data_IF_701936338306
#
_entry.id   IF_701936338306
#
_cell.length_a   1.000
_cell.length_b   1.000
_cell.length_c   1.000
_cell.angle_alpha   90.00
_cell.angle_beta   90.00
_cell.angle_gamma   90.00
#
_symmetry.space_group_name_H-M   'P 1'
#
loop_
_entity.id
_entity.type
_entity.pdbx_description
1 polymer ?
#
# COMPACT_ATOMS: atom_id res chain seq x y z
N UNK A 1 25.03 -7.84 -4.96
CA UNK A 1 23.75 -8.08 -3.76
C UNK A 1 22.50 -7.43 -3.13
N UNK A 2 22.12 -6.72 -4.50
CA UNK A 2 21.11 -5.86 -4.64
C UNK A 2 19.99 -6.20 -4.90
N UNK A 3 20.06 -7.32 -5.59
CA UNK A 3 19.05 -8.24 -6.51
C UNK A 3 18.28 -9.15 -5.52
N UNK A 4 18.39 -9.70 -4.18
CA UNK A 4 17.98 -10.68 -4.09
C UNK A 4 16.79 -10.15 -3.46
N UNK A 5 16.70 -8.97 -2.60
CA UNK A 5 15.72 -8.08 -1.86
C UNK A 5 14.63 -7.45 -2.85
N UNK A 6 14.93 -7.45 -3.89
CA UNK A 6 13.73 -7.27 -4.83
C UNK A 6 12.49 -8.19 -5.38
N UNK A 7 13.03 -9.48 -5.24
CA UNK A 7 12.77 -10.76 -5.55
C UNK A 7 11.78 -10.73 -4.78
N UNK A 8 12.54 -10.76 -3.16
CA UNK A 8 11.58 -11.43 -2.09
C UNK A 8 10.87 -10.39 -1.76
N UNK A 9 10.58 -9.06 -2.59
CA UNK A 9 9.28 -8.31 -2.37
C UNK A 9 8.35 -8.79 -2.98
N UNK A 10 8.27 -8.63 -4.10
CA UNK A 10 7.58 -9.23 -5.47
C UNK A 10 6.94 -10.63 -5.32
N UNK A 11 7.93 -11.52 -4.98
CA UNK A 11 7.37 -12.49 -4.09
C UNK A 11 5.95 -12.82 -3.28
N UNK A 12 6.56 -11.82 -2.09
CA UNK A 12 5.36 -11.72 -0.92
C UNK A 12 4.15 -11.63 -1.81
N UNK A 13 3.85 -10.20 -2.40
CA UNK A 13 3.18 -9.59 -3.31
C UNK A 13 2.15 -11.17 -3.71
N UNK A 14 3.15 -11.76 -4.53
CA UNK A 14 2.59 -13.19 -5.62
C UNK A 14 2.01 -14.11 -4.82
N UNK A 15 2.80 -14.82 -3.61
CA UNK A 15 2.59 -16.02 -2.52
C UNK A 15 1.45 -15.54 -1.69
N UNK A 16 0.84 -14.43 -1.23
CA UNK A 16 0.14 -14.27 -0.48
C UNK A 16 -1.58 -13.92 -1.26
N UNK A 17 -0.90 -13.54 -2.84
CA UNK A 17 -2.20 -13.36 -3.94
C UNK A 17 -3.30 -14.67 -4.17
N UNK A 18 -2.59 -15.64 -3.85
CA UNK A 18 -3.19 -16.79 -4.64
C UNK A 18 -4.26 -17.18 -3.98
N UNK A 19 -3.95 -17.24 -2.53
CA UNK A 19 -5.13 -17.71 -1.43
C UNK A 19 -6.75 -17.41 -1.32
N UNK A 20 -6.88 -16.39 -1.93
CA UNK A 20 -8.09 -16.15 -1.37
C UNK A 20 -9.10 -15.30 -2.62
N UNK A 21 -9.03 -15.61 -4.18
CA UNK A 21 -9.91 -15.06 -5.31
C UNK A 21 -11.42 -16.05 -5.68
N UNK A 22 -11.81 -16.22 -5.05
CA UNK A 22 -13.60 -16.67 -5.21
C UNK A 22 -14.78 -15.74 -4.46
N UNK A 23 -14.90 -14.64 -5.16
CA UNK A 23 -16.40 -13.99 -4.18
C UNK A 23 -16.90 -13.53 -5.45
N UNK A 24 -18.01 -14.40 -6.14
CA UNK A 24 -19.01 -13.36 -6.62
C UNK A 24 -19.75 -12.94 -5.65
N UNK A 25 -20.42 -11.49 -5.70
CA UNK A 25 -21.02 -10.91 -5.15
C UNK A 25 -21.95 -9.74 -5.93
N UNK A 26 -22.97 -9.31 -5.56
CA UNK A 26 -24.39 -8.49 -6.37
C UNK A 26 -24.12 -6.85 -5.46
N UNK A 27 -23.70 -5.99 -6.46
CA UNK A 27 -23.54 -4.71 -6.38
C UNK A 27 -24.50 -4.18 -5.42
N UNK A 28 -23.81 -4.24 -4.29
CA UNK A 28 -23.93 -2.71 -3.40
C UNK A 28 -23.05 -1.52 -3.60
N UNK A 29 -23.51 -0.94 -4.32
CA UNK A 29 -22.73 1.12 -3.99
C UNK A 29 -23.38 1.73 -3.34
N UNK A 30 -22.53 1.89 -2.17
CA UNK A 30 -22.29 2.61 -1.28
C UNK A 30 -22.03 4.09 -1.67
N UNK A 31 -22.31 5.27 -1.61
CA UNK A 31 -21.83 6.45 -1.55
C UNK A 31 -20.50 6.74 -1.02
N UNK A 32 -19.84 7.15 -1.83
CA UNK A 32 -18.05 7.59 -0.79
C UNK A 32 -18.30 8.43 -0.04
N UNK A 33 -17.67 8.69 1.21
CA UNK A 33 -17.55 9.30 2.41
C UNK A 33 -16.60 10.53 2.24
N UNK A 34 -15.74 10.46 1.18
CA UNK A 34 -15.32 12.46 0.80
C UNK A 34 -16.61 13.12 0.80
N UNK A 35 -16.25 14.44 1.61
CA UNK A 35 -17.16 15.61 1.37
C UNK A 35 -17.05 15.67 0.07
N UNK A 36 -18.25 16.08 -0.59
CA UNK A 36 -18.67 16.27 -1.48
C UNK A 36 -18.27 15.50 -3.40
N UNK A 37 -18.23 14.35 -2.47
CA UNK A 37 -17.71 13.18 -3.80
C UNK A 37 -19.31 12.33 -3.74
N UNK A 38 -19.59 12.52 -5.33
CA UNK A 38 -20.48 11.77 -5.50
C UNK A 38 -20.32 10.47 -6.39
N UNK A 39 -19.11 9.92 -6.53
CA UNK A 39 -18.64 8.40 -6.90
C UNK A 39 -18.73 7.25 -5.92
N UNK A 40 -19.15 6.45 -6.22
CA UNK A 40 -19.36 5.20 -5.22
C UNK A 40 -18.47 4.45 -5.22
N UNK A 41 -18.45 3.67 -3.99
CA UNK A 41 -17.30 3.21 -3.47
C UNK A 41 -17.69 1.48 -4.23
N UNK A 42 -16.42 0.95 -4.70
CA UNK A 42 -16.27 -0.52 -4.87
C UNK A 42 -16.63 -1.43 -3.95
N UNK A 43 -16.83 -2.52 -4.14
CA UNK A 43 -17.10 -4.15 -3.00
C UNK A 43 -15.86 -3.81 -2.74
N UNK A 44 -14.47 -3.99 -3.22
CA UNK A 44 -13.41 -4.22 -2.85
C UNK A 44 -13.17 -3.48 -1.34
N UNK A 45 -13.46 -2.32 -1.71
CA UNK A 45 -13.35 -0.78 -0.53
C UNK A 45 -14.50 -0.97 0.12
N UNK A 46 -15.69 -1.30 0.33
CA UNK A 46 -16.69 -0.98 1.25
C UNK A 46 -16.02 -1.00 2.29
N UNK A 47 -14.99 -1.73 3.05
CA UNK A 47 -14.61 -1.31 4.61
C UNK A 47 -14.26 -0.14 4.66
N UNK A 48 -13.29 0.56 3.36
CA UNK A 48 -13.00 1.68 3.40
C UNK A 48 -13.84 3.18 3.38
N UNK A 49 -15.22 2.70 2.69
CA UNK A 49 -15.94 3.91 2.29
C UNK A 49 -15.68 4.67 1.24
N UNK A 50 -14.84 4.87 0.75
CA UNK A 50 -13.73 5.62 -0.35
C UNK A 50 -13.73 4.88 -2.01
N UNK A 51 -14.21 5.68 -2.64
CA UNK A 51 -14.24 5.71 -4.11
C UNK A 51 -12.70 5.65 -4.28
N UNK A 52 -12.39 5.06 -5.47
CA UNK A 52 -10.72 4.34 -5.89
C UNK A 52 -10.10 5.81 -6.03
N UNK A 53 -10.66 7.05 -6.45
CA UNK A 53 -9.96 8.28 -6.18
C UNK A 53 -8.96 8.36 -4.93
N UNK A 54 -10.25 8.87 -4.00
CA UNK A 54 -10.24 9.33 -2.58
C UNK A 54 -9.18 8.01 -1.80
N UNK A 55 -9.40 6.55 -2.13
CA UNK A 55 -8.73 5.81 -1.54
C UNK A 55 -7.20 5.68 -2.36
N UNK A 56 -6.60 6.37 -3.14
CA UNK A 56 -5.54 6.88 -3.86
C UNK A 56 -4.93 7.67 -3.55
N UNK A 57 -5.78 8.62 -3.20
CA UNK A 57 -5.24 10.19 -2.95
C UNK A 57 -4.83 9.82 -0.70
N UNK A 58 -6.06 8.89 -0.43
CA UNK A 58 -5.20 8.88 1.35
C UNK A 58 -4.14 8.20 1.13
N UNK A 59 -4.09 6.71 0.51
CA UNK A 59 -2.37 6.45 0.02
C UNK A 59 -1.66 7.10 0.23
N UNK A 60 -1.29 8.01 -0.87
CA UNK A 60 -0.52 9.16 -1.41
C UNK A 60 0.21 9.82 -0.07
N UNK A 61 -1.12 10.51 0.53
CA UNK A 61 -0.75 10.80 1.78
C UNK A 61 -0.42 10.77 2.65
N UNK A 62 -0.76 9.65 3.61
CA UNK A 62 -0.48 8.75 4.61
C UNK A 62 0.92 8.04 3.97
N UNK A 63 1.56 7.94 2.59
CA UNK A 63 2.52 7.58 2.23
C UNK A 63 3.72 8.63 2.50
N UNK A 64 3.31 10.15 1.76
CA UNK A 64 4.14 10.95 2.40
C UNK A 64 4.21 11.33 3.71
N UNK A 65 3.72 10.80 4.48
CA UNK A 65 3.68 10.95 5.86
C UNK A 65 4.98 9.83 6.75
N UNK A 66 4.63 8.51 6.45
CA UNK A 66 5.58 7.31 6.84
C UNK A 66 6.84 8.16 6.17
N UNK A 67 6.79 8.28 4.79
CA UNK A 67 8.35 8.58 4.31
C UNK A 67 8.74 10.28 4.94
N UNK A 68 8.50 10.87 5.55
CA UNK A 68 9.07 12.08 6.51
C UNK A 68 9.37 11.21 7.61
N UNK A 69 8.53 10.82 8.19
CA UNK A 69 9.01 9.93 9.81
C UNK A 69 10.13 8.61 9.95
N UNK A 70 10.42 8.31 8.74
CA UNK A 70 11.60 7.57 8.22
C UNK A 70 13.03 7.75 7.83
N UNK A 71 12.51 8.96 6.90
CA UNK A 71 13.59 9.72 6.22
C UNK A 71 14.48 9.89 7.76
N UNK A 72 14.36 10.26 8.95
CA UNK A 72 15.34 10.57 9.79
C UNK A 72 15.81 9.41 10.62
N UNK A 73 15.63 8.42 9.85
CA UNK A 73 16.56 7.41 10.08
C UNK A 73 16.30 6.51 11.88
N UNK A 74 15.68 6.80 12.75
CA UNK A 74 15.11 6.55 13.78
C UNK A 74 14.03 5.64 14.27
N UNK A 75 13.37 5.38 13.12
CA UNK A 75 11.69 5.02 13.33
C UNK A 75 11.46 3.54 14.02
N UNK A 76 11.28 3.04 15.13
CA UNK A 76 11.69 1.89 15.94
C UNK A 76 10.93 0.72 14.82
N UNK A 77 11.67 -0.59 15.70
CA UNK A 77 11.11 -1.63 14.50
C UNK A 77 9.61 -2.01 14.78
N UNK A 78 8.98 -2.43 15.75
CA UNK A 78 7.41 -2.08 16.01
C UNK A 78 7.09 -0.88 14.86
N UNK A 79 7.21 0.06 14.51
CA UNK A 79 7.07 1.02 13.30
C UNK A 79 7.20 0.81 12.08
N UNK A 80 8.62 0.31 12.06
CA UNK A 80 8.48 -0.24 10.96
C UNK A 80 7.75 -1.52 10.35
N UNK A 81 7.16 -2.48 11.06
CA UNK A 81 6.65 -3.69 10.47
C UNK A 81 4.90 -3.09 10.69
N UNK A 82 4.33 -2.12 11.29
CA UNK A 82 3.68 -1.44 11.51
C UNK A 82 3.16 -1.04 9.40
N UNK A 83 4.58 -0.41 9.30
CA UNK A 83 4.58 0.68 7.53
C UNK A 83 4.43 -0.82 6.51
N UNK A 84 5.32 -2.20 7.34
CA UNK A 84 5.34 -2.82 5.77
C UNK A 84 3.78 -3.55 5.94
N UNK A 85 2.80 -3.73 7.42
CA UNK A 85 1.77 -3.93 7.36
C UNK A 85 0.73 -3.21 6.27
N UNK A 86 1.01 -1.97 6.71
CA UNK A 86 0.04 -0.67 5.95
C UNK A 86 0.44 -1.02 4.29
N UNK A 87 1.81 -1.18 3.86
CA UNK A 87 2.04 -1.34 2.54
C UNK A 87 1.28 -2.30 2.09
N UNK A 88 1.28 -3.55 2.75
CA UNK A 88 1.18 -4.96 2.33
C UNK A 88 -0.95 -5.18 2.57
N UNK A 89 -1.18 -4.44 2.89
CA UNK A 89 -2.67 -4.43 3.54
C UNK A 89 -3.28 -3.61 2.05
N UNK A 90 -2.91 -2.08 2.24
CA UNK A 90 -3.11 -1.48 0.96
C UNK A 90 -2.78 -2.12 -0.42
N UNK A 91 -1.73 -2.58 -0.92
CA UNK A 91 -1.53 -3.37 -1.90
C UNK A 91 -2.41 -4.04 -2.31
N UNK A 92 -3.30 -5.16 -1.27
CA UNK A 92 -3.87 -6.22 -1.55
C UNK A 92 -5.32 -5.10 -1.49
N UNK A 93 -5.64 -4.55 -1.29
CA UNK A 93 -6.82 -3.72 -1.40
C UNK A 93 -6.87 -2.97 -2.93
N UNK A 94 -5.38 -2.42 -3.22
CA UNK A 94 -5.29 -1.82 -4.71
C UNK A 94 -5.42 -2.77 -5.72
N UNK A 95 -5.22 -4.11 -5.68
CA UNK A 95 -4.90 -4.83 -6.26
C UNK A 95 -6.36 -5.96 -6.64
N UNK A 96 -7.32 -5.97 -5.37
CA UNK A 96 -8.62 -6.48 -5.78
C UNK A 96 -9.37 -5.59 -6.24
N UNK A 97 -9.15 -4.45 -6.17
CA UNK A 97 -9.81 -3.17 -6.86
C UNK A 97 -9.70 -3.53 -8.45
N UNK A 98 -8.86 -3.43 -8.86
CA UNK A 98 -8.04 -3.37 -9.98
C UNK A 98 -8.60 -4.65 -11.30
N UNK A 99 -8.59 -5.42 -10.21
CA UNK A 99 -8.91 -7.42 -10.36
C UNK A 99 -10.58 -7.45 -10.49
N UNK A 100 -11.42 -6.68 -9.51
CA UNK A 100 -12.71 -7.05 -9.50
C UNK A 100 -13.15 -7.23 -10.85
N UNK A 101 -13.10 -7.07 -11.80
CA UNK A 101 -13.73 -7.29 -13.40
C UNK A 101 -14.49 -5.90 -13.54
N UNK A 102 -14.41 -4.73 -12.78
CA UNK A 102 -14.69 -3.15 -12.87
C UNK A 102 -14.20 -2.75 -14.48
N UNK A 103 -15.10 -1.74 -15.14
CA UNK A 103 -14.40 -1.23 -16.22
C UNK A 103 -13.89 -0.32 -16.07
N UNK A 104 -12.56 -0.11 -15.54
CA UNK A 104 -12.63 1.14 -15.34
C UNK A 104 -11.47 1.91 -16.51
N UNK A 105 -11.62 3.05 -16.27
CA UNK A 105 -11.51 4.19 -17.22
C UNK A 105 -9.56 4.50 -17.28
N UNK A 106 -9.05 4.55 -18.29
CA UNK A 106 -7.43 4.46 -18.25
C UNK A 106 -6.70 5.43 -17.53
N UNK A 107 -7.21 6.24 -16.94
CA UNK A 107 -7.08 7.34 -16.17
C UNK A 107 -7.36 6.60 -14.63
N UNK A 108 -7.89 5.88 -14.86
CA UNK A 108 -7.99 5.24 -13.54
C UNK A 108 -6.95 4.25 -12.74
N UNK A 109 -6.64 3.41 -14.20
CA UNK A 109 -5.52 2.34 -14.41
C UNK A 109 -4.22 2.80 -14.00
N UNK A 110 -3.96 3.81 -14.61
CA UNK A 110 -2.67 4.89 -14.76
C UNK A 110 -2.82 5.00 -12.77
N UNK A 111 -4.01 5.77 -12.47
CA UNK A 111 -3.70 6.37 -11.11
C UNK A 111 -3.21 4.97 -9.81
N UNK A 112 -3.89 3.73 -10.00
CA UNK A 112 -3.79 2.65 -9.11
C UNK A 112 -2.64 2.45 -9.50
N UNK A 113 -1.84 2.20 -10.74
CA UNK A 113 -0.26 1.90 -11.10
C UNK A 113 0.84 3.21 -10.49
N UNK A 114 0.30 3.74 -10.44
CA UNK A 114 0.97 4.93 -9.93
C UNK A 114 0.65 5.11 -8.03
N UNK A 115 -0.17 4.67 -7.96
CA UNK A 115 -0.13 4.51 -6.10
C UNK A 115 0.48 3.00 -6.01
N UNK A 116 0.45 1.96 -6.41
CA UNK A 116 1.50 0.60 -6.48
C UNK A 116 2.69 1.18 -6.08
N UNK A 117 3.40 2.03 -7.54
CA UNK A 117 4.32 2.79 -7.34
C UNK A 117 4.69 3.13 -5.60
N UNK A 118 3.92 4.11 -5.59
CA UNK A 118 4.08 5.08 -4.11
C UNK A 118 4.14 4.09 -2.71
N UNK A 119 3.33 2.84 -2.82
CA UNK A 119 3.62 2.02 -1.73
C UNK A 119 5.05 1.00 -1.81
N UNK A 120 5.68 0.89 -2.96
CA UNK A 120 6.74 0.44 -3.10
C UNK A 120 7.94 1.04 -2.92
N UNK A 121 7.91 1.90 -3.45
CA UNK A 121 9.05 3.17 -3.30
C UNK A 121 8.58 3.75 -1.27
N UNK A 122 7.51 3.76 -0.78
CA UNK A 122 7.92 3.68 0.45
C UNK A 122 8.28 2.74 1.30
N UNK A 123 8.00 1.33 0.94
CA UNK A 123 8.60 0.07 1.35
C UNK A 123 10.33 -0.38 0.95
N UNK A 124 10.58 0.44 -0.05
CA UNK A 124 11.91 0.58 -0.38
C UNK A 124 13.12 1.82 0.35
N UNK A 125 12.00 2.58 0.58
CA UNK A 125 12.67 3.99 1.58
C UNK A 125 12.77 3.35 3.10
N UNK A 126 11.63 2.65 3.43
CA UNK A 126 12.03 1.91 5.08
C UNK A 126 13.45 0.93 4.68
N UNK A 127 13.59 0.38 4.15
CA UNK A 127 14.66 -1.13 4.09
C UNK A 127 15.72 -0.10 3.85
N UNK A 128 15.77 1.00 3.07
CA UNK A 128 17.06 1.74 2.84
C UNK A 128 17.50 2.37 4.41
N UNK A 129 16.18 3.17 4.76
CA UNK A 129 16.73 3.45 6.56
C UNK A 129 16.79 2.58 7.01
N UNK A 130 16.41 1.45 7.46
CA UNK A 130 17.01 0.30 8.53
C UNK A 130 18.88 -0.23 8.31
N UNK A 131 19.02 -0.04 7.05
CA UNK A 131 20.34 0.23 6.91
C UNK A 131 21.29 0.80 7.14
N UNK A 132 21.21 2.05 7.40
CA UNK A 132 21.30 3.46 8.20
C UNK A 132 21.48 3.20 9.45
N UNK A 133 21.16 2.19 9.99
CA UNK A 133 21.79 1.57 11.65
C UNK A 133 22.37 0.84 11.49
N UNK A 134 24.19 1.41 11.85
CA UNK A 134 25.06 0.33 12.17
C UNK A 134 24.77 -0.22 13.29
N UNK A 135 24.90 -1.64 13.38
CA UNK A 135 25.20 -2.84 13.55
C UNK A 135 26.33 -3.08 14.65
N UNK A 136 26.41 -2.46 16.58
CA UNK A 136 27.14 -2.80 16.95
C UNK A 136 28.13 -0.77 16.85
N UNK A 137 27.54 -0.10 17.28
CA UNK A 137 28.66 0.23 18.73
C UNK A 137 27.98 0.21 20.33
N UNK A 138 28.47 -1.07 20.61
CA UNK A 138 28.54 -1.60 22.17
C UNK A 138 29.12 -0.51 22.70
N UNK A 139 28.49 0.58 23.40
CA UNK A 139 29.42 1.51 23.82
C UNK A 139 30.15 0.83 24.89
N UNK A 140 31.03 0.75 25.34
CA UNK A 140 32.44 0.30 26.15
C UNK A 140 32.15 1.23 27.30
N UNK A 141 31.42 1.22 28.17
CA UNK A 141 32.13 1.77 29.89
C UNK A 141 32.00 1.03 30.47
#
# INVERSE_FOLDING_TARGET
MADSLLVATCHWILYRWDAKIRFRGFFRMSPCGAPGCKMTVPAALEAEKLCILHFTLEIERRCAEMRRETAVGRTPRERQVEIINYVGGRGELLARTATSGLHLPDEMKARILNTFLTLMNLRENLDRAALRHPIGRTEGR
#
